data_IF_178550223279
#
_entry.id   IF_178550223279
#
_cell.length_a   1.000
_cell.length_b   1.000
_cell.length_c   1.000
_cell.angle_alpha   90.00
_cell.angle_beta   90.00
_cell.angle_gamma   90.00
#
_symmetry.space_group_name_H-M   'P 1'
#
loop_
_entity.id
_entity.type
_entity.pdbx_description
1 polymer ?
#
# COMPACT_ATOMS: atom_id res chain seq x y z
N UNK A 1 -9.44 -14.74 -37.75
CA UNK A 1 -8.27 -14.96 -37.47
C UNK A 1 -7.58 -16.13 -37.01
N UNK A 2 -6.57 -16.79 -37.70
CA UNK A 2 -5.88 -17.97 -37.19
C UNK A 2 -4.37 -17.37 -36.23
N UNK A 3 -4.03 -17.67 -35.17
CA UNK A 3 -3.09 -17.83 -34.50
C UNK A 3 -2.91 -19.45 -33.54
N UNK A 4 -2.29 -19.99 -33.65
CA UNK A 4 -1.85 -21.35 -33.39
C UNK A 4 -1.63 -21.48 -32.11
N UNK A 5 -2.32 -23.00 -31.52
CA UNK A 5 -1.82 -23.47 -30.18
C UNK A 5 -0.31 -23.90 -30.63
N UNK A 6 0.27 -23.17 -29.09
CA UNK A 6 1.83 -23.99 -28.50
C UNK A 6 2.18 -24.96 -27.59
N UNK A 7 1.90 -25.77 -28.56
CA UNK A 7 2.33 -26.93 -27.58
C UNK A 7 3.43 -26.80 -27.11
N UNK A 8 3.81 -26.89 -25.48
CA UNK A 8 5.08 -26.91 -24.77
C UNK A 8 4.68 -28.67 -23.75
N UNK A 9 5.34 -28.83 -24.28
CA UNK A 9 5.78 -29.82 -23.96
C UNK A 9 6.82 -29.89 -23.01
N UNK A 10 6.12 -30.19 -21.54
CA UNK A 10 7.38 -30.41 -20.11
C UNK A 10 7.61 -31.40 -19.98
N UNK A 11 8.41 -32.09 -20.12
CA UNK A 11 8.65 -34.00 -20.24
C UNK A 11 8.16 -33.47 -18.20
N UNK A 12 7.75 -35.26 -18.28
CA UNK A 12 7.00 -35.93 -17.21
C UNK A 12 8.19 -36.88 -17.10
N UNK A 13 8.78 -36.59 -16.16
CA UNK A 13 10.19 -37.15 -15.57
C UNK A 13 10.04 -37.57 -14.36
N UNK A 14 9.26 -38.41 -13.71
CA UNK A 14 8.94 -38.69 -12.67
C UNK A 14 9.60 -40.11 -12.31
N UNK A 15 11.21 -40.11 -12.22
CA UNK A 15 11.88 -41.04 -11.72
C UNK A 15 11.44 -42.29 -10.94
N UNK A 16 11.26 -42.72 -11.17
CA UNK A 16 10.49 -44.11 -10.68
C UNK A 16 11.48 -45.05 -9.83
N UNK A 17 12.11 -45.28 -8.63
CA UNK A 17 13.44 -46.00 -8.33
C UNK A 17 12.55 -47.06 -7.60
N UNK A 18 12.88 -48.54 -7.98
CA UNK A 18 12.11 -49.82 -7.67
C UNK A 18 12.62 -49.91 -6.27
N UNK A 19 11.84 -49.91 -5.29
CA UNK A 19 12.29 -50.43 -3.95
C UNK A 19 10.31 -50.78 -3.39
N UNK A 20 9.84 -52.25 -3.85
CA UNK A 20 8.87 -52.47 -3.23
C UNK A 20 8.89 -52.34 -1.34
N UNK A 21 8.04 -51.82 -0.88
CA UNK A 21 7.47 -51.89 0.46
C UNK A 21 6.03 -50.99 0.36
N UNK A 22 5.53 -51.88 1.08
CA UNK A 22 3.89 -51.42 1.15
C UNK A 22 4.00 -50.67 2.48
N UNK A 23 3.42 -49.47 1.86
CA UNK A 23 2.71 -48.47 3.08
C UNK A 23 1.90 -47.36 1.97
N UNK A 24 0.81 -47.24 2.79
CA UNK A 24 -0.38 -46.28 2.19
C UNK A 24 0.31 -44.70 3.02
N UNK A 25 0.49 -44.27 1.56
CA UNK A 25 0.40 -42.49 2.12
C UNK A 25 -0.20 -41.95 0.80
N UNK A 26 -1.69 -41.64 1.34
CA UNK A 26 -2.49 -40.92 0.14
C UNK A 26 -1.54 -39.24 0.01
N UNK A 27 -0.98 -39.40 -1.02
CA UNK A 27 -0.52 -37.92 -1.72
C UNK A 27 -1.97 -37.35 -1.73
N UNK A 28 -2.23 -36.38 -0.54
CA UNK A 28 -2.91 -35.21 -0.58
C UNK A 28 -2.10 -33.95 -1.85
N UNK A 29 -2.51 -33.83 -3.45
CA UNK A 29 -2.40 -32.70 -4.00
C UNK A 29 -2.56 -31.71 -2.92
N UNK A 30 -2.07 -30.69 -2.76
CA UNK A 30 -2.22 -29.41 -2.12
C UNK A 30 -2.46 -28.74 -3.39
N UNK A 31 -3.49 -28.35 -3.62
CA UNK A 31 -3.73 -27.40 -4.85
C UNK A 31 -2.41 -26.25 -4.17
N UNK A 32 -2.09 -25.82 -5.15
CA UNK A 32 -1.31 -24.76 -4.55
C UNK A 32 -2.03 -23.14 -4.24
N UNK A 33 -1.88 -22.47 -3.52
CA UNK A 33 -2.67 -21.21 -2.85
C UNK A 33 -2.55 -20.26 -4.60
N UNK A 34 -4.31 -19.72 -4.91
CA UNK A 34 -4.31 -18.98 -6.40
C UNK A 34 -3.02 -17.98 -6.07
N UNK A 35 -2.46 -17.57 -7.39
CA UNK A 35 -1.40 -16.52 -7.17
C UNK A 35 -2.36 -15.02 -6.77
N UNK A 36 -1.42 -14.65 -5.40
CA UNK A 36 -1.86 -13.29 -5.13
C UNK A 36 -1.13 -12.65 -6.00
N UNK A 37 -1.60 -11.73 -6.59
CA UNK A 37 -0.97 -10.44 -7.28
C UNK A 37 -0.68 -9.81 -6.02
N UNK A 38 0.55 -9.32 -5.60
CA UNK A 38 1.12 -8.16 -4.60
C UNK A 38 1.54 -7.39 -6.07
N UNK A 39 0.52 -6.47 -6.44
CA UNK A 39 0.64 -4.89 -6.98
C UNK A 39 1.68 -4.29 -5.28
N UNK A 40 3.06 -4.10 -5.76
CA UNK A 40 3.39 -3.34 -4.72
C UNK A 40 3.42 -1.90 -5.08
N UNK A 41 2.15 -1.06 -4.75
CA UNK A 41 1.61 0.30 -4.79
C UNK A 41 2.84 1.09 -4.92
N UNK A 42 4.28 1.03 -4.01
CA UNK A 42 5.33 1.72 -3.45
C UNK A 42 4.88 2.89 -2.40
N UNK A 43 3.65 2.44 -2.03
CA UNK A 43 3.31 3.28 -0.63
C UNK A 43 3.41 2.24 0.27
N UNK A 44 4.16 3.09 1.62
CA UNK A 44 4.37 2.36 2.90
C UNK A 44 4.09 3.12 4.07
N UNK A 45 2.83 2.42 4.89
CA UNK A 45 2.69 3.37 6.47
C UNK A 45 3.94 2.34 7.14
N UNK A 46 5.37 3.95 7.57
CA UNK A 46 6.08 3.60 8.58
C UNK A 46 5.78 3.16 9.84
N UNK A 47 5.00 4.51 10.32
CA UNK A 47 4.63 4.76 11.44
C UNK A 47 3.28 5.91 11.69
N UNK A 48 2.61 5.24 12.68
CA UNK A 48 1.53 5.88 12.71
C UNK A 48 0.97 6.02 14.12
N UNK A 49 0.58 7.52 14.81
CA UNK A 49 1.08 7.56 16.09
C UNK A 49 -0.76 7.32 16.48
N UNK A 50 -1.37 7.04 17.79
CA UNK A 50 -2.28 6.89 18.16
C UNK A 50 -2.44 8.29 18.62
N UNK A 51 -3.75 8.52 18.51
CA UNK A 51 -4.63 9.82 18.96
C UNK A 51 -3.86 10.85 19.94
N UNK A 52 -3.41 11.43 19.83
CA UNK A 52 -2.89 12.91 20.89
C UNK A 52 -3.72 14.22 20.92
N UNK A 53 -3.60 14.80 22.18
CA UNK A 53 -4.07 15.93 22.49
C UNK A 53 -4.11 16.95 21.06
N UNK A 54 -5.49 18.00 20.74
CA UNK A 54 -5.73 18.63 19.95
C UNK A 54 -4.41 20.05 19.48
N UNK A 55 -3.62 19.65 20.97
CA UNK A 55 -2.55 20.94 21.35
C UNK A 55 -1.82 21.10 19.90
N UNK A 56 -1.30 19.92 19.59
CA UNK A 56 -0.57 19.77 18.42
C UNK A 56 -1.12 20.57 17.25
N UNK A 57 -0.09 21.41 16.20
CA UNK A 57 -0.26 22.25 15.38
C UNK A 57 -0.45 20.98 14.43
N UNK A 58 -1.00 21.26 12.91
CA UNK A 58 -0.88 20.34 11.79
C UNK A 58 0.73 21.04 11.35
N UNK A 59 1.17 19.73 10.29
CA UNK A 59 2.50 19.63 9.63
C UNK A 59 2.47 18.93 9.14
N UNK A 60 3.34 19.08 7.95
CA UNK A 60 3.49 18.20 6.80
C UNK A 60 4.72 18.86 6.23
N UNK A 61 5.26 17.49 6.34
CA UNK A 61 7.15 17.54 6.09
C UNK A 61 7.29 16.42 5.17
N UNK A 62 8.06 17.05 3.80
CA UNK A 62 8.83 15.66 2.90
C UNK A 62 9.93 15.84 3.02
N UNK A 63 10.74 14.48 3.21
CA UNK A 63 12.27 14.24 3.78
C UNK A 63 12.55 13.24 2.07
N UNK A 64 13.66 13.47 1.92
CA UNK A 64 14.40 12.85 0.96
C UNK A 64 14.92 11.86 1.38
N UNK A 65 14.68 10.55 1.55
CA UNK A 65 16.01 9.39 1.87
C UNK A 65 16.15 8.52 0.87
N UNK A 66 17.50 8.23 0.39
CA UNK A 66 17.51 8.29 -0.73
C UNK A 66 17.24 7.23 -1.82
N UNK A 67 16.40 6.74 -2.19
CA UNK A 67 15.57 6.80 -3.52
C UNK A 67 13.93 6.91 -3.33
N UNK A 68 13.47 6.89 -2.29
CA UNK A 68 12.17 7.32 -1.30
C UNK A 68 11.98 8.35 -0.47
N UNK A 69 10.96 9.15 -0.52
CA UNK A 69 10.03 9.79 -0.11
C UNK A 69 9.23 9.62 1.40
N UNK A 70 9.53 10.36 2.35
CA UNK A 70 9.45 10.38 3.46
C UNK A 70 8.21 11.50 3.83
N UNK A 71 6.96 10.59 3.43
CA UNK A 71 5.69 11.98 3.73
C UNK A 71 5.88 12.17 5.52
N UNK A 72 5.92 13.03 6.35
CA UNK A 72 5.62 13.35 7.85
C UNK A 72 4.25 13.52 7.32
N UNK A 73 2.97 13.52 7.99
CA UNK A 73 2.10 14.17 8.11
C UNK A 73 1.37 14.78 9.69
N UNK A 74 1.08 15.04 10.28
CA UNK A 74 0.29 15.85 11.55
C UNK A 74 -1.06 16.89 10.89
N UNK A 75 -2.16 15.59 11.62
CA UNK A 75 -3.23 16.33 11.26
C UNK A 75 -4.82 15.71 12.41
N UNK A 76 -5.58 16.47 12.10
CA UNK A 76 -6.84 16.43 12.76
C UNK A 76 -7.20 14.31 12.40
N UNK A 77 -7.83 14.34 13.49
CA UNK A 77 -8.01 12.41 13.00
C UNK A 77 -9.40 12.15 13.59
N UNK A 78 -10.31 11.55 13.54
CA UNK A 78 -11.55 10.45 14.46
C UNK A 78 -10.74 10.14 15.18
N UNK A 79 -10.64 10.02 16.46
CA UNK A 79 -10.47 9.03 17.94
C UNK A 79 -11.04 7.57 17.71
N UNK A 80 -12.02 7.10 16.66
CA UNK A 80 -12.34 6.15 16.59
C UNK A 80 -12.34 5.97 15.16
N UNK A 81 -11.40 6.74 13.95
CA UNK A 81 -11.13 6.43 13.21
C UNK A 81 -10.10 5.38 12.74
N UNK A 82 -10.50 4.60 11.54
CA UNK A 82 -9.68 3.64 11.73
C UNK A 82 -8.68 4.61 10.10
N UNK A 83 -7.41 4.34 10.16
CA UNK A 83 -6.71 4.92 8.39
C UNK A 83 -6.59 3.76 7.76
N UNK A 84 -7.24 3.70 6.28
CA UNK A 84 -7.76 3.40 5.31
C UNK A 84 -6.08 3.18 4.34
N UNK A 85 -5.45 1.86 4.29
CA UNK A 85 -4.37 2.36 3.41
C UNK A 85 -3.96 3.30 2.38
N UNK A 86 -2.67 3.73 2.80
CA UNK A 86 -2.57 5.31 1.85
C UNK A 86 -2.61 4.84 0.49
N UNK A 87 -3.07 5.41 -0.33
CA UNK A 87 -2.68 5.05 -2.09
C UNK A 87 -2.33 6.55 -2.83
N UNK A 88 -1.38 6.52 -4.03
CA UNK A 88 -1.12 7.43 -4.49
C UNK A 88 -1.62 7.65 -5.61
N UNK A 89 -2.48 8.68 -6.33
CA UNK A 89 -2.69 8.82 -7.37
C UNK A 89 -2.10 9.42 -8.36
N UNK A 90 -1.35 9.26 -9.72
CA UNK A 90 -0.61 9.87 -10.60
C UNK A 90 -1.22 10.45 -12.30
N UNK A 91 -1.41 11.32 -12.11
CA UNK A 91 -1.75 12.11 -13.33
C UNK A 91 -1.06 12.43 -14.74
N UNK A 92 -1.30 12.51 -15.87
CA UNK A 92 -0.32 12.73 -16.70
C UNK A 92 0.82 13.66 -16.73
N UNK A 93 -0.12 14.89 -15.96
CA UNK A 93 0.75 16.36 -15.86
C UNK A 93 1.27 16.20 -14.75
N UNK A 94 2.42 15.13 -14.49
CA UNK A 94 3.24 15.23 -13.41
C UNK A 94 2.71 15.83 -11.73
N UNK A 95 1.60 15.57 -11.76
CA UNK A 95 1.15 15.82 -10.53
C UNK A 95 0.25 14.37 -9.89
N UNK A 96 1.01 14.05 -8.33
CA UNK A 96 0.56 13.02 -8.09
C UNK A 96 0.04 13.63 -6.67
N UNK A 97 -1.47 13.03 -6.12
CA UNK A 97 -1.64 13.23 -4.88
C UNK A 97 -1.89 11.54 -3.92
N UNK A 98 -0.99 12.16 -2.66
CA UNK A 98 -1.21 10.97 -1.76
C UNK A 98 -2.55 11.04 -1.00
N UNK A 99 -3.28 10.54 -1.08
CA UNK A 99 -4.64 10.18 -0.70
C UNK A 99 -4.59 9.38 0.93
N UNK A 100 -4.74 9.80 2.09
CA UNK A 100 -4.73 9.57 2.86
C UNK A 100 -6.69 9.69 3.05
N UNK A 101 -7.25 8.50 4.30
CA UNK A 101 -8.50 8.41 4.12
C UNK A 101 -8.79 8.04 5.34
N UNK A 102 -9.48 8.21 6.50
CA UNK A 102 -10.21 7.33 7.39
C UNK A 102 -11.88 7.14 7.01
N UNK A 103 -11.57 5.38 7.50
CA UNK A 103 -12.80 4.99 7.89
C UNK A 103 -13.65 5.20 9.01
N UNK A 104 -14.76 5.94 8.62
CA UNK A 104 -15.79 6.45 9.60
C UNK A 104 -16.32 4.88 9.83
N UNK A 105 -16.10 4.47 10.85
CA UNK A 105 -17.05 3.02 11.47
C UNK A 105 -18.24 3.29 12.13
N UNK A 106 -18.32 4.53 12.42
CA UNK A 106 -19.83 4.54 12.98
C UNK A 106 -20.63 6.28 12.94
N UNK A 107 -21.77 5.83 12.52
CA UNK A 107 -22.67 7.14 11.73
C UNK A 107 -23.11 7.80 12.84
N UNK A 108 -22.75 7.31 14.35
CA UNK A 108 -23.00 8.02 15.22
C UNK A 108 -22.06 8.48 16.53
N UNK A 109 -21.44 7.92 16.25
CA UNK A 109 -19.89 8.73 16.94
C UNK A 109 -19.50 10.15 17.27
N UNK A 110 -20.29 10.04 18.53
CA UNK A 110 -19.70 11.72 18.97
C UNK A 110 -18.49 12.27 18.51
N UNK A 111 -18.58 13.41 17.81
CA UNK A 111 -17.12 14.59 17.53
C UNK A 111 -16.06 14.42 18.20
N UNK A 112 -15.38 13.48 18.58
CA UNK A 112 -13.94 13.24 19.25
C UNK A 112 -12.77 13.84 18.09
N UNK A 113 -12.43 14.83 18.08
CA UNK A 113 -10.84 15.05 17.03
C UNK A 113 -10.13 15.15 18.18
N UNK A 114 -8.88 14.54 17.26
CA UNK A 114 -7.75 14.83 17.73
C UNK A 114 -6.20 14.85 16.67
N UNK A 115 -5.40 14.91 17.52
CA UNK A 115 -3.98 15.22 16.19
C UNK A 115 -3.72 13.66 16.21
N UNK A 116 -3.15 13.04 14.92
CA UNK A 116 -2.66 12.08 14.64
C UNK A 116 -1.51 12.62 13.55
N UNK A 117 -0.35 11.54 14.23
CA UNK A 117 1.05 11.63 13.48
C UNK A 117 1.35 10.42 12.23
N UNK A 118 1.48 10.84 11.21
CA UNK A 118 1.52 10.03 10.09
C UNK A 118 3.15 9.77 9.57
N UNK A 119 3.57 8.68 9.38
CA UNK A 119 5.17 8.73 8.88
C UNK A 119 4.78 7.63 6.95
N UNK A 120 4.83 8.34 6.48
CA UNK A 120 4.34 7.38 4.58
C UNK A 120 5.82 7.36 3.75
N UNK A 121 6.54 6.27 3.41
CA UNK A 121 6.90 6.12 2.41
C UNK A 121 6.27 6.33 0.91
N UNK A 122 7.04 6.59 0.41
CA UNK A 122 6.90 6.62 -1.04
C UNK A 122 8.14 6.12 -2.20
N UNK A 123 8.10 5.48 -2.84
CA UNK A 123 8.99 4.51 -3.15
C UNK A 123 9.02 3.94 -4.99
N UNK A 124 9.87 4.98 -5.69
CA UNK A 124 10.03 4.88 -7.37
C UNK A 124 8.47 4.91 -7.67
N UNK A 125 7.55 5.85 -7.11
CA UNK A 125 6.30 6.45 -8.04
C UNK A 125 6.60 8.10 -8.25
N UNK A 126 7.52 8.74 -7.81
CA UNK A 126 7.73 10.21 -7.78
C UNK A 126 8.49 10.53 -8.57
N UNK A 127 8.96 11.02 -9.69
CA UNK A 127 9.90 11.55 -10.57
C UNK A 127 10.08 12.93 -9.72
N UNK A 128 11.51 13.40 -10.73
CA UNK A 128 12.13 14.93 -10.54
C UNK A 128 10.83 16.13 -11.55
N UNK A 129 10.41 16.91 -10.86
CA UNK A 129 9.68 17.80 -11.96
C UNK A 129 8.38 17.55 -11.26
N UNK A 130 8.02 16.58 -10.61
CA UNK A 130 6.58 15.87 -10.29
C UNK A 130 5.76 17.05 -9.19
N UNK A 131 4.68 17.55 -9.09
CA UNK A 131 3.89 17.79 -7.80
C UNK A 131 3.54 17.31 -7.06
N UNK A 132 3.59 16.75 -6.06
CA UNK A 132 3.15 16.08 -4.99
C UNK A 132 1.98 16.60 -4.22
N UNK A 133 0.67 16.17 -3.96
CA UNK A 133 -0.29 16.68 -3.31
C UNK A 133 -0.63 15.69 -2.14
N UNK A 134 -0.77 15.99 -0.97
CA UNK A 134 -0.95 15.78 0.01
C UNK A 134 -2.84 15.56 0.60
N UNK A 135 -3.41 15.01 0.56
CA UNK A 135 -4.59 15.19 0.62
C UNK A 135 -5.17 14.27 1.72
N UNK A 136 -5.72 14.90 2.78
CA UNK A 136 -6.63 14.26 4.07
C UNK A 136 -8.30 14.15 4.05
N UNK A 137 -9.07 13.33 3.61
CA UNK A 137 -10.49 12.89 4.04
C UNK A 137 -11.50 14.21 2.32
N UNK A 138 -10.33 13.93 1.95
CA UNK A 138 -10.55 14.83 0.28
C UNK A 138 -10.17 16.38 0.11
N UNK A 139 -9.71 16.60 1.62
CA UNK A 139 -9.13 18.30 1.80
C UNK A 139 -7.89 18.13 1.25
N UNK A 140 -6.88 19.04 0.46
CA UNK A 140 -5.23 19.16 0.36
C UNK A 140 -4.87 19.83 1.77
N UNK A 141 -4.05 19.40 2.00
CA UNK A 141 -3.26 19.37 3.25
C UNK A 141 -2.35 20.34 2.89
N UNK A 142 -1.47 20.43 1.78
CA UNK A 142 -0.59 20.77 1.35
C UNK A 142 0.33 20.17 -0.05
N UNK A 143 1.42 20.81 -0.50
CA UNK A 143 2.09 20.13 -1.66
C UNK A 143 3.40 20.12 -1.60
N UNK A 144 3.82 19.14 -2.16
CA UNK A 144 5.32 19.65 -2.63
C UNK A 144 5.96 19.44 -4.04
N UNK A 145 6.94 20.10 -4.44
CA UNK A 145 7.74 19.85 -5.60
C UNK A 145 8.42 18.95 -5.40
N UNK A 146 9.08 18.09 -5.97
CA UNK A 146 10.04 16.85 -6.13
C UNK A 146 11.37 17.41 -6.94
N UNK A 147 12.59 17.30 -5.75
CA UNK A 147 13.22 17.79 -6.45
C UNK A 147 14.66 16.74 -6.89
#
# INVERSE_FOLDING_TARGET
MNWTAFDFRLESACTYSLIALAALIGTACSKPPPPTFTLSTGIEVIEASPCQDASKAQSLVLKRQEADYIVDVVGPASCSGTLVDPYLTLSVDHKATLVLREKDDAWFSSGCECQRALKIKVSGRLEKGDTLYVSHDGEVAGHFLIE
#
